data_IF_908753976970
#
_entry.id   IF_908753976970
#
_cell.length_a   1.000
_cell.length_b   1.000
_cell.length_c   1.000
_cell.angle_alpha   90.00
_cell.angle_beta   90.00
_cell.angle_gamma   90.00
#
_symmetry.space_group_name_H-M   'P 1'
#
loop_
_entity.id
_entity.type
_entity.pdbx_description
1 polymer ?
#
# COMPACT_ATOMS: atom_id res chain seq x y z
N UNK A 1 6.05 8.71 -21.15
CA UNK A 1 6.89 8.11 -21.34
C UNK A 1 7.16 6.85 -20.28
N UNK A 2 7.46 5.41 -20.57
CA UNK A 2 6.98 4.67 -19.69
C UNK A 2 8.16 3.06 -20.43
N UNK A 3 8.85 2.85 -19.20
CA UNK A 3 10.22 2.27 -20.18
C UNK A 3 11.23 2.64 -21.31
N UNK A 4 10.99 4.12 -21.77
CA UNK A 4 11.81 4.41 -23.13
C UNK A 4 10.78 4.34 -24.33
N UNK A 5 9.23 3.60 -23.87
CA UNK A 5 8.66 3.79 -24.78
C UNK A 5 7.27 5.22 -24.91
N UNK A 6 7.16 5.71 -25.64
CA UNK A 6 5.80 6.38 -26.10
C UNK A 6 4.78 6.47 -25.59
N UNK A 7 3.50 6.85 -24.64
CA UNK A 7 2.35 6.59 -24.57
C UNK A 7 1.39 7.22 -25.49
N UNK A 8 0.29 7.04 -26.07
CA UNK A 8 -0.31 5.59 -26.27
C UNK A 8 0.31 5.05 -27.64
N UNK A 9 1.56 5.60 -28.05
CA UNK A 9 1.88 5.66 -29.37
C UNK A 9 2.84 3.57 -29.28
N UNK A 10 3.01 3.26 -28.25
CA UNK A 10 4.13 2.17 -28.09
C UNK A 10 3.73 1.01 -26.88
N UNK A 11 2.06 1.04 -26.66
CA UNK A 11 1.45 0.65 -25.73
C UNK A 11 1.66 -1.00 -25.83
N UNK A 12 1.68 -1.61 -27.08
CA UNK A 12 1.18 -2.68 -27.55
C UNK A 12 2.58 -3.53 -27.02
N UNK A 13 4.08 -2.67 -27.55
CA UNK A 13 5.87 -2.99 -27.33
C UNK A 13 6.10 -3.00 -25.69
N UNK A 14 4.86 -1.72 -25.02
CA UNK A 14 4.95 -1.84 -23.44
C UNK A 14 4.44 -3.03 -22.50
N UNK A 15 3.09 -3.57 -23.40
CA UNK A 15 2.48 -4.48 -22.45
C UNK A 15 3.49 -5.93 -22.75
N UNK A 16 4.03 -6.49 -23.12
CA UNK A 16 5.16 -7.28 -23.39
C UNK A 16 6.12 -7.40 -21.75
N UNK A 17 6.52 -6.04 -22.02
CA UNK A 17 7.54 -5.59 -20.72
C UNK A 17 6.61 -5.56 -19.34
N UNK A 18 5.70 -5.55 -19.68
CA UNK A 18 4.72 -5.16 -18.10
C UNK A 18 3.70 -6.32 -17.18
N UNK A 19 3.66 -6.36 -16.37
CA UNK A 19 3.24 -7.46 -15.18
C UNK A 19 1.83 -6.97 -14.63
N UNK A 20 0.83 -7.20 -15.00
CA UNK A 20 -0.19 -6.27 -14.17
C UNK A 20 -1.28 -7.65 -13.37
N UNK A 21 -1.56 -6.90 -11.97
CA UNK A 21 -2.05 -7.88 -11.11
C UNK A 21 -3.53 -6.89 -10.77
N UNK A 22 -4.33 -7.33 -10.74
CA UNK A 22 -5.85 -6.51 -10.47
C UNK A 22 -6.07 -6.85 -9.13
N UNK A 23 -6.95 -5.30 -8.61
CA UNK A 23 -7.64 -6.19 -7.08
C UNK A 23 -8.35 -6.69 -6.78
N UNK A 24 -9.07 -7.60 -8.26
CA UNK A 24 -10.34 -8.78 -8.02
C UNK A 24 -8.88 -9.93 -8.49
N UNK A 25 -9.68 -10.80 -8.52
CA UNK A 25 -8.90 -12.56 -8.98
C UNK A 25 -8.88 -12.15 -10.45
N UNK A 26 -8.70 -12.22 -11.71
CA UNK A 26 -8.89 -12.22 -12.90
C UNK A 26 -8.14 -13.14 -14.00
N UNK A 27 -8.01 -14.61 -13.25
CA UNK A 27 -7.38 -15.83 -13.52
C UNK A 27 -8.99 -16.35 -13.49
N UNK A 28 -9.21 -17.80 -14.53
CA UNK A 28 -9.70 -18.53 -14.29
C UNK A 28 -9.79 -19.62 -13.49
N UNK A 29 -11.51 -19.23 -12.82
CA UNK A 29 -11.60 -19.79 -11.26
C UNK A 29 -11.97 -21.68 -11.78
N UNK A 30 -12.37 -21.71 -13.13
CA UNK A 30 -12.49 -23.12 -13.64
C UNK A 30 -11.74 -24.30 -14.05
N UNK A 31 -10.19 -23.48 -14.53
CA UNK A 31 -9.54 -24.07 -14.60
C UNK A 31 -8.31 -23.69 -13.28
N UNK A 32 -7.36 -25.27 -13.88
CA UNK A 32 -6.74 -25.21 -12.91
C UNK A 32 -5.58 -24.89 -12.66
N UNK A 33 -4.18 -24.03 -11.51
CA UNK A 33 -3.12 -23.71 -11.28
C UNK A 33 -2.51 -23.91 -12.64
N UNK A 34 -2.60 -25.09 -13.04
CA UNK A 34 -1.51 -25.11 -13.90
C UNK A 34 -1.79 -24.42 -15.37
N UNK A 35 -3.25 -24.92 -15.77
CA UNK A 35 -3.81 -24.45 -16.63
C UNK A 35 -4.13 -23.29 -17.58
N UNK A 36 -3.99 -22.19 -15.95
CA UNK A 36 -3.69 -21.01 -15.66
C UNK A 36 -2.30 -20.27 -16.12
N UNK A 37 -1.30 -20.92 -15.23
CA UNK A 37 0.04 -20.84 -15.74
C UNK A 37 -0.08 -21.21 -17.48
N UNK A 38 -0.13 -21.98 -17.69
CA UNK A 38 0.32 -22.43 -18.90
C UNK A 38 -0.91 -21.40 -20.31
N UNK A 39 -2.07 -21.19 -19.91
CA UNK A 39 -2.61 -20.19 -20.98
C UNK A 39 -1.59 -18.75 -21.03
N UNK A 40 -1.40 -18.41 -19.79
CA UNK A 40 -0.61 -16.74 -19.57
C UNK A 40 0.42 -16.96 -20.46
N UNK A 41 1.42 -17.90 -20.26
CA UNK A 41 2.57 -18.74 -20.73
C UNK A 41 2.31 -18.41 -22.24
N UNK A 42 1.34 -18.44 -22.99
CA UNK A 42 1.07 -18.71 -24.39
C UNK A 42 0.76 -17.51 -24.67
N UNK A 43 -0.01 -16.63 -24.32
CA UNK A 43 -0.25 -15.18 -24.50
C UNK A 43 0.98 -14.21 -24.55
N UNK A 44 2.10 -14.76 -23.57
CA UNK A 44 3.28 -14.32 -23.83
C UNK A 44 4.36 -15.16 -24.33
N UNK A 45 3.50 -15.95 -25.42
CA UNK A 45 4.90 -16.56 -26.49
C UNK A 45 5.54 -17.18 -26.17
N UNK A 46 5.29 -17.79 -24.52
CA UNK A 46 7.10 -18.69 -23.91
C UNK A 46 6.84 -19.62 -24.93
N UNK A 47 7.77 -20.55 -25.62
CA UNK A 47 7.82 -21.89 -26.40
C UNK A 47 7.40 -23.10 -25.28
N UNK A 48 7.44 -24.41 -25.88
CA UNK A 48 6.41 -25.31 -24.87
C UNK A 48 7.99 -25.87 -24.02
N UNK A 49 9.29 -26.02 -24.05
CA UNK A 49 10.28 -25.96 -23.30
C UNK A 49 10.88 -24.95 -22.08
N UNK A 50 10.60 -23.27 -22.52
CA UNK A 50 10.63 -22.36 -21.63
C UNK A 50 9.31 -22.65 -20.27
N UNK A 51 8.05 -22.75 -21.62
CA UNK A 51 7.15 -22.79 -20.67
C UNK A 51 7.06 -23.75 -19.20
N UNK A 52 7.50 -24.50 -19.95
CA UNK A 52 7.46 -25.78 -18.79
C UNK A 52 8.46 -25.64 -17.63
N UNK A 53 9.69 -25.20 -17.96
CA UNK A 53 10.93 -24.82 -16.81
C UNK A 53 10.31 -23.54 -15.90
N UNK A 54 9.59 -22.54 -16.51
CA UNK A 54 8.83 -21.33 -16.18
C UNK A 54 8.46 -21.58 -15.17
N UNK A 55 6.82 -22.26 -15.37
CA UNK A 55 6.19 -22.98 -14.52
C UNK A 55 6.45 -23.51 -13.31
N UNK A 56 7.62 -24.53 -13.49
CA UNK A 56 8.50 -25.57 -12.55
C UNK A 56 9.24 -24.16 -11.21
N UNK A 57 9.85 -23.39 -11.89
CA UNK A 57 10.37 -21.95 -11.06
C UNK A 57 9.36 -21.72 -10.33
N UNK A 58 8.20 -21.21 -11.51
CA UNK A 58 7.16 -19.96 -10.52
C UNK A 58 6.13 -21.17 -9.41
N UNK A 59 6.24 -22.80 -9.57
CA UNK A 59 5.41 -23.49 -8.65
C UNK A 59 6.39 -23.79 -7.30
N UNK A 60 7.62 -23.27 -7.97
CA UNK A 60 8.67 -23.39 -6.24
C UNK A 60 8.68 -21.93 -5.59
N UNK A 61 8.94 -20.91 -6.39
CA UNK A 61 8.82 -19.81 -5.87
C UNK A 61 8.02 -18.95 -5.25
N UNK A 62 6.46 -19.10 -5.50
CA UNK A 62 5.22 -18.74 -5.10
C UNK A 62 4.45 -20.17 -4.60
N UNK A 63 5.33 -21.12 -4.14
CA UNK A 63 4.80 -22.24 -3.26
C UNK A 63 3.26 -23.05 -3.70
N UNK A 64 3.40 -23.06 -5.01
CA UNK A 64 2.09 -23.42 -5.75
C UNK A 64 2.75 -25.02 -6.40
N UNK A 65 3.35 -25.78 -6.29
CA UNK A 65 3.71 -26.80 -6.98
C UNK A 65 2.83 -27.74 -6.21
N UNK A 66 2.47 -27.90 -5.00
CA UNK A 66 1.95 -28.87 -4.55
C UNK A 66 0.05 -29.03 -4.98
N UNK A 67 0.37 -27.63 -5.25
CA UNK A 67 -1.65 -27.00 -5.68
C UNK A 67 -1.74 -27.00 -7.39
N UNK A 68 -0.64 -27.34 -8.10
CA UNK A 68 -0.60 -27.30 -9.39
C UNK A 68 -1.79 -28.06 -10.41
N UNK A 69 -2.61 -29.17 -9.86
CA UNK A 69 -3.89 -29.66 -10.19
C UNK A 69 -5.03 -29.36 -9.68
N UNK A 70 -4.80 -28.20 -8.71
CA UNK A 70 -6.23 -27.75 -7.98
C UNK A 70 -6.88 -26.59 -8.69
N UNK A 71 -8.06 -26.74 -9.16
CA UNK A 71 -8.92 -25.84 -9.32
C UNK A 71 -8.57 -24.28 -8.92
N UNK A 72 -8.35 -23.05 -9.44
CA UNK A 72 -8.22 -21.67 -8.73
C UNK A 72 -9.18 -21.29 -8.18
N UNK A 73 -10.72 -21.40 -8.72
CA UNK A 73 -12.15 -21.27 -8.05
C UNK A 73 -12.09 -22.07 -5.93
N UNK A 74 -10.94 -22.92 -6.43
CA UNK A 74 -11.27 -23.88 -4.42
C UNK A 74 -9.97 -23.24 -3.74
N UNK A 75 -9.43 -22.47 -4.31
CA UNK A 75 -8.07 -22.05 -3.11
C UNK A 75 -8.17 -20.91 -2.52
N UNK A 76 -8.12 -20.71 -1.27
CA UNK A 76 -7.58 -19.87 -0.43
C UNK A 76 -7.65 -18.21 -1.05
N UNK A 77 -8.07 -17.19 -0.36
CA UNK A 77 -7.51 -16.04 -0.74
C UNK A 77 -6.04 -15.64 -1.03
N UNK A 78 -5.20 -16.25 0.10
CA UNK A 78 -3.44 -16.18 -0.33
C UNK A 78 -2.88 -16.89 -1.09
N UNK A 79 -3.92 -17.92 -1.62
CA UNK A 79 -3.38 -18.79 -2.46
C UNK A 79 -3.61 -18.61 -4.04
N UNK A 80 -5.00 -17.95 -4.02
CA UNK A 80 -5.52 -17.33 -5.29
C UNK A 80 -3.98 -16.02 -5.81
N UNK A 81 -4.28 -15.26 -4.54
CA UNK A 81 -2.96 -14.29 -4.78
C UNK A 81 -1.23 -14.44 -5.06
N UNK A 82 -0.99 -15.35 -4.57
CA UNK A 82 0.31 -16.00 -5.19
C UNK A 82 0.24 -16.57 -6.55
N UNK A 83 -1.16 -16.74 -7.07
CA UNK A 83 -1.20 -17.12 -8.36
C UNK A 83 -1.48 -16.02 -8.85
N UNK A 84 -1.93 -15.58 -8.85
CA UNK A 84 -2.40 -14.23 -9.76
C UNK A 84 -0.85 -13.12 -9.75
N UNK A 85 0.40 -13.49 -8.99
CA UNK A 85 1.08 -12.70 -8.55
C UNK A 85 2.43 -13.06 -9.58
N UNK A 86 1.90 -14.80 -9.63
CA UNK A 86 2.85 -15.82 -10.48
C UNK A 86 2.85 -15.65 -11.96
N UNK A 87 1.42 -15.28 -12.30
CA UNK A 87 1.06 -15.14 -13.54
C UNK A 87 1.63 -13.74 -13.91
N UNK A 88 1.45 -12.84 -13.16
CA UNK A 88 1.77 -11.06 -13.48
C UNK A 88 3.40 -11.31 -13.81
N UNK A 89 4.17 -12.46 -12.99
CA UNK A 89 5.26 -12.27 -12.80
C UNK A 89 6.37 -13.47 -14.13
N UNK A 90 5.45 -14.10 -14.88
CA UNK A 90 5.71 -15.91 -15.36
C UNK A 90 6.73 -14.93 -16.78
N UNK A 91 6.41 -13.80 -17.48
CA UNK A 91 7.41 -13.62 -18.32
C UNK A 91 8.34 -12.64 -17.95
N UNK A 92 8.91 -12.44 -16.90
CA UNK A 92 9.74 -11.87 -16.11
C UNK A 92 9.76 -10.01 -16.64
N UNK A 93 8.78 -9.49 -16.17
CA UNK A 93 8.56 -8.25 -16.76
C UNK A 93 9.56 -7.10 -16.20
N UNK A 94 9.62 -6.29 -16.53
CA UNK A 94 10.68 -5.39 -16.30
C UNK A 94 9.77 -4.09 -15.10
N UNK A 95 8.37 -3.99 -15.67
CA UNK A 95 7.47 -2.95 -14.26
C UNK A 95 6.26 -4.33 -14.16
N UNK A 96 6.20 -4.00 -12.89
CA UNK A 96 5.11 -4.91 -12.36
C UNK A 96 4.01 -3.84 -11.76
N UNK A 97 3.11 -3.89 -12.09
CA UNK A 97 1.74 -3.08 -11.37
C UNK A 97 0.77 -3.88 -11.14
N UNK A 98 0.51 -3.21 -9.61
CA UNK A 98 -0.21 -3.92 -8.36
C UNK A 98 -1.32 -3.45 -7.64
N UNK A 99 -2.48 -3.58 -8.62
CA UNK A 99 -3.66 -2.74 -7.75
C UNK A 99 -4.50 -2.99 -6.36
N UNK A 100 -4.01 -2.72 -5.06
CA UNK A 100 -4.79 -2.81 -4.14
C UNK A 100 -4.15 -4.47 -3.73
N UNK A 101 -3.06 -5.21 -3.89
CA UNK A 101 -3.18 -6.52 -4.34
C UNK A 101 -3.24 -7.48 -2.87
N UNK A 102 -3.75 -7.41 -1.52
CA UNK A 102 -3.53 -7.76 -0.67
C UNK A 102 -4.64 -7.59 0.29
N UNK A 103 -5.51 -6.03 -0.30
CA UNK A 103 -7.19 -6.08 0.50
C UNK A 103 -7.91 -6.94 0.94
N UNK A 104 -7.64 -8.93 0.32
CA UNK A 104 -8.59 -9.32 0.83
C UNK A 104 -7.75 -10.72 1.37
N UNK A 105 -6.88 -10.72 1.63
CA UNK A 105 -5.67 -11.55 2.27
C UNK A 105 -5.35 -11.39 4.10
N UNK A 106 -5.68 -12.42 4.80
CA UNK A 106 -4.97 -12.80 5.85
C UNK A 106 -3.26 -11.83 6.11
N UNK A 107 -3.12 -11.54 7.36
CA UNK A 107 -2.45 -10.78 8.14
C UNK A 107 -0.64 -11.54 7.34
N UNK A 108 -0.70 -13.29 7.45
CA UNK A 108 0.17 -13.94 7.23
C UNK A 108 0.29 -14.20 5.63
N UNK A 109 -0.38 -14.21 4.83
CA UNK A 109 -0.31 -13.71 3.25
C UNK A 109 0.17 -13.00 2.88
N UNK A 110 -0.26 -11.84 4.00
CA UNK A 110 0.11 -10.18 3.69
C UNK A 110 1.47 -10.28 3.45
N UNK A 111 1.94 -10.96 4.42
CA UNK A 111 3.68 -11.11 4.69
C UNK A 111 4.19 -11.37 4.27
N UNK A 112 4.21 -12.65 3.46
CA UNK A 112 4.63 -13.58 2.67
C UNK A 112 4.22 -13.31 1.19
N UNK A 113 3.64 -12.59 0.85
CA UNK A 113 3.19 -11.69 -0.33
C UNK A 113 4.32 -10.46 -0.38
N UNK A 114 4.57 -9.80 0.50
CA UNK A 114 5.01 -8.57 0.30
C UNK A 114 6.79 -9.15 0.34
N UNK A 115 7.33 -10.26 0.91
CA UNK A 115 8.59 -10.54 1.01
C UNK A 115 8.99 -11.27 -0.63
N UNK A 116 7.86 -11.61 -1.60
CA UNK A 116 7.98 -12.19 -2.70
C UNK A 116 8.05 -10.47 -3.78
N UNK A 117 7.59 -9.40 -3.57
CA UNK A 117 7.94 -8.43 -4.17
C UNK A 117 9.24 -7.78 -3.40
N UNK A 118 9.79 -7.75 -2.66
CA UNK A 118 11.16 -8.12 -2.42
C UNK A 118 12.19 -8.43 -2.92
N UNK A 119 11.85 -9.83 -3.46
CA UNK A 119 13.07 -10.52 -4.08
C UNK A 119 12.73 -10.23 -5.44
N UNK A 120 11.29 -10.19 -5.84
CA UNK A 120 11.38 -9.05 -7.44
C UNK A 120 12.21 -7.95 -7.83
N UNK A 121 12.69 -6.78 -6.54
CA UNK A 121 12.65 -5.80 -6.31
C UNK A 121 14.22 -5.73 -6.61
N UNK A 122 14.85 -6.99 -5.87
CA UNK A 122 16.29 -7.15 -5.86
C UNK A 122 16.56 -8.12 -7.30
N UNK A 123 15.81 -8.83 -7.75
CA UNK A 123 16.08 -9.01 -9.11
C UNK A 123 15.67 -8.28 -10.33
N UNK A 124 15.71 -6.91 -10.30
CA UNK A 124 15.88 -5.84 -11.13
C UNK A 124 14.24 -5.34 -11.33
N UNK A 125 13.53 -6.05 -11.00
CA UNK A 125 11.89 -5.43 -11.61
C UNK A 125 11.55 -4.58 -10.89
N UNK A 126 11.14 -3.10 -11.31
CA UNK A 126 10.42 -2.17 -10.44
C UNK A 126 9.06 -2.21 -10.59
N UNK A 127 8.94 -2.34 -9.45
CA UNK A 127 6.83 -2.58 -8.79
C UNK A 127 6.44 -1.18 -8.66
N UNK A 128 4.98 -0.87 -9.25
CA UNK A 128 4.24 0.00 -8.50
C UNK A 128 3.16 -0.15 -7.90
N UNK A 129 2.61 0.09 -6.94
CA UNK A 129 1.53 -0.95 -6.28
C UNK A 129 0.92 0.28 -5.64
N UNK A 130 -0.57 0.20 -5.80
CA UNK A 130 -1.66 1.23 -4.99
C UNK A 130 -1.97 0.22 -3.82
N UNK A 131 -2.09 0.80 -2.65
CA UNK A 131 -2.61 0.02 -1.46
C UNK A 131 -3.54 1.48 -0.76
N UNK A 132 -4.14 1.49 0.35
CA UNK A 132 -4.83 2.13 1.20
C UNK A 132 -4.07 2.08 2.85
N UNK A 133 -3.47 0.71 2.57
CA UNK A 133 -2.50 0.83 3.65
C UNK A 133 -1.49 1.21 4.38
N UNK A 134 -1.47 1.93 5.35
CA UNK A 134 0.06 2.70 5.75
C UNK A 134 0.84 2.00 6.10
N UNK A 135 1.00 0.77 6.66
CA UNK A 135 1.77 -0.37 6.87
C UNK A 135 2.43 -0.55 5.42
N UNK A 136 1.71 -1.00 4.57
CA UNK A 136 2.10 -1.39 3.51
C UNK A 136 2.96 -0.15 2.51
N UNK A 137 2.47 1.27 2.70
CA UNK A 137 3.06 2.30 1.99
C UNK A 137 4.33 2.50 2.83
N UNK A 138 4.72 2.26 3.96
CA UNK A 138 6.36 2.48 4.66
C UNK A 138 6.95 1.21 4.02
N UNK A 139 6.39 0.18 3.80
CA UNK A 139 7.25 -0.53 2.74
C UNK A 139 8.31 -0.24 1.62
N UNK A 140 8.10 0.55 0.82
CA UNK A 140 7.91 1.24 0.01
C UNK A 140 8.99 2.43 -0.64
N UNK A 141 9.69 2.55 -1.16
CA UNK A 141 10.89 3.19 -1.29
C UNK A 141 10.78 4.82 -1.74
N UNK A 142 9.70 4.86 -2.10
CA UNK A 142 8.68 6.16 -2.42
C UNK A 142 7.10 6.24 -2.62
N UNK A 143 6.56 6.90 -2.63
CA UNK A 143 5.00 6.96 -2.23
C UNK A 143 4.78 8.06 -2.97
N UNK A 144 3.44 8.01 -3.84
CA UNK A 144 3.29 9.59 -4.66
C UNK A 144 1.59 9.34 -3.72
N UNK A 145 0.86 10.19 -2.59
CA UNK A 145 -0.01 10.80 -2.31
C UNK A 145 -1.33 11.30 -3.19
N UNK A 146 -2.44 10.44 -3.52
CA UNK A 146 -3.18 10.81 -4.47
C UNK A 146 -4.43 11.31 -3.79
N UNK A 147 -4.98 12.65 -4.09
CA UNK A 147 -6.26 13.25 -3.62
C UNK A 147 -7.13 13.53 -4.59
N UNK A 148 -8.83 13.12 -4.75
CA UNK A 148 -9.42 13.87 -5.94
C UNK A 148 -8.76 13.93 -7.41
N UNK A 149 -8.15 12.74 -7.58
CA UNK A 149 -7.10 12.90 -8.67
C UNK A 149 -6.09 13.85 -8.88
N UNK A 150 -5.59 14.41 -8.16
CA UNK A 150 -4.30 15.09 -7.86
C UNK A 150 -3.41 14.52 -7.03
N UNK A 151 -2.19 14.84 -7.36
CA UNK A 151 -1.04 14.15 -6.90
C UNK A 151 -0.53 15.45 -5.52
N UNK A 152 -0.99 15.09 -4.55
CA UNK A 152 -0.97 16.11 -3.03
C UNK A 152 0.46 15.87 -2.47
N UNK A 153 1.29 14.71 -2.35
CA UNK A 153 2.41 14.53 -1.62
C UNK A 153 3.36 13.63 -2.62
N UNK A 154 4.63 13.76 -2.59
CA UNK A 154 5.72 12.76 -3.28
C UNK A 154 7.07 12.70 -1.98
N UNK A 155 7.44 11.85 -2.32
CA UNK A 155 8.88 11.49 -1.56
C UNK A 155 8.81 9.94 -0.62
N UNK A 156 9.97 9.68 -0.01
CA UNK A 156 9.84 8.48 0.61
C UNK A 156 9.44 8.98 1.84
N UNK A 157 8.61 7.59 2.53
CA UNK A 157 8.36 7.56 3.40
C UNK A 157 9.26 8.51 4.53
N UNK A 158 10.05 7.91 5.04
CA UNK A 158 11.17 8.84 5.87
C UNK A 158 10.62 10.51 5.64
N UNK A 159 11.18 11.09 4.50
CA UNK A 159 11.18 12.20 3.94
C UNK A 159 9.44 12.76 4.24
N UNK A 160 8.76 12.49 3.93
CA UNK A 160 7.59 12.91 3.98
C UNK A 160 6.58 12.74 5.54
N UNK A 161 7.32 12.08 6.17
CA UNK A 161 7.31 11.82 7.84
C UNK A 161 8.22 13.08 8.19
N UNK A 162 9.50 12.91 8.19
CA UNK A 162 10.17 14.70 8.68
C UNK A 162 10.03 15.19 8.42
N UNK A 163 9.16 15.88 7.03
CA UNK A 163 8.95 17.56 6.35
C UNK A 163 7.48 17.42 6.29
N UNK A 164 6.97 16.70 6.98
CA UNK A 164 5.16 16.97 7.35
C UNK A 164 5.11 18.82 7.32
N UNK A 165 4.09 19.41 6.92
CA UNK A 165 4.18 20.62 7.47
C UNK A 165 3.38 21.19 8.86
N UNK A 166 3.26 20.41 9.74
CA UNK A 166 2.36 19.87 10.83
C UNK A 166 3.29 19.44 12.08
N UNK A 167 3.20 19.92 13.48
CA UNK A 167 3.18 19.56 14.50
C UNK A 167 2.26 18.47 15.06
N UNK A 168 2.64 17.42 15.28
CA UNK A 168 1.59 16.22 15.36
C UNK A 168 1.75 16.39 17.21
N UNK A 169 0.54 16.80 17.71
CA UNK A 169 0.57 16.25 19.32
C UNK A 169 -0.71 15.12 19.80
N UNK A 170 0.57 14.00 20.37
CA UNK A 170 -0.36 13.02 20.41
C UNK A 170 -1.14 12.77 21.90
N UNK A 171 -2.34 12.66 22.26
CA UNK A 171 -3.05 12.44 23.43
C UNK A 171 -3.93 11.82 24.09
N UNK A 172 -3.31 11.14 24.93
CA UNK A 172 -3.77 9.74 25.49
C UNK A 172 -4.64 10.00 26.50
N UNK A 173 -6.34 9.77 26.84
CA UNK A 173 -7.15 9.70 27.54
C UNK A 173 -8.15 8.85 27.67
N UNK A 174 -9.01 8.60 28.92
CA UNK A 174 -9.84 7.42 29.10
C UNK A 174 -10.97 7.88 28.67
N UNK A 175 -11.23 9.85 28.07
CA UNK A 175 -12.26 9.86 27.19
C UNK A 175 -11.84 10.53 26.04
N UNK A 176 -11.98 9.70 25.02
CA UNK A 176 -11.62 10.64 23.47
C UNK A 176 -13.05 11.27 22.79
N UNK A 177 -13.92 10.80 23.04
CA UNK A 177 -15.42 11.64 22.51
C UNK A 177 -15.04 13.17 23.29
N UNK A 178 -14.74 12.82 24.35
CA UNK A 178 -14.64 14.29 25.20
C UNK A 178 -13.30 15.01 25.03
N UNK A 179 -12.31 14.44 24.94
CA UNK A 179 -11.13 15.07 24.54
C UNK A 179 -11.03 15.94 22.74
N UNK A 180 -11.84 14.74 22.02
CA UNK A 180 -12.09 15.51 20.34
C UNK A 180 -13.11 16.40 20.37
N UNK A 181 -14.45 16.50 21.22
CA UNK A 181 -14.92 17.79 21.70
C UNK A 181 -14.33 18.94 22.08
N UNK A 182 -13.75 18.84 23.26
CA UNK A 182 -12.52 19.94 23.44
C UNK A 182 -11.87 20.88 22.40
N UNK A 183 -11.22 19.57 21.45
CA UNK A 183 -10.50 20.12 20.76
C UNK A 183 -11.04 20.75 19.57
N UNK A 184 -12.42 20.09 19.06
CA UNK A 184 -12.49 20.36 17.86
C UNK A 184 -13.34 22.40 17.67
N UNK A 185 -13.06 22.62 16.68
CA UNK A 185 -13.01 24.42 16.15
C UNK A 185 -12.39 24.90 17.16
N UNK A 186 -11.02 24.79 17.63
CA UNK A 186 -9.74 25.45 17.78
C UNK A 186 -9.03 25.96 16.64
N UNK A 187 -8.89 26.62 15.90
CA UNK A 187 -8.11 27.48 15.13
C UNK A 187 -6.85 27.07 14.39
N UNK A 188 -6.39 26.69 16.14
CA UNK A 188 -4.77 26.27 15.61
C UNK A 188 -4.78 24.67 15.77
N UNK A 189 -5.67 24.21 15.65
CA UNK A 189 -5.37 22.99 15.15
C UNK A 189 -6.26 22.19 13.67
N UNK A 190 -5.72 21.63 12.88
CA UNK A 190 -5.85 21.92 11.62
C UNK A 190 -7.23 20.47 11.74
N UNK A 191 -6.08 19.48 12.50
CA UNK A 191 -6.98 18.41 11.93
C UNK A 191 -6.99 17.23 13.07
N UNK A 192 -7.63 16.64 13.65
CA UNK A 192 -7.91 15.57 14.79
C UNK A 192 -8.11 14.29 14.11
N UNK A 193 -7.38 13.36 14.23
CA UNK A 193 -6.87 11.94 13.64
C UNK A 193 -7.41 11.37 15.47
N UNK A 194 -8.18 9.91 14.83
CA UNK A 194 -7.83 9.09 16.33
C UNK A 194 -7.35 7.53 15.47
N UNK A 195 -5.98 6.99 16.60
CA UNK A 195 -5.18 6.36 16.26
C UNK A 195 -5.60 5.19 17.49
N UNK A 196 -6.43 4.45 17.28
CA UNK A 196 -6.88 3.34 18.30
C UNK A 196 -7.22 4.00 19.37
N UNK A 197 -6.85 3.83 20.29
CA UNK A 197 -7.25 4.48 21.74
C UNK A 197 -6.62 6.24 22.14
N UNK A 198 -5.99 6.27 21.16
CA UNK A 198 -5.01 7.88 20.96
C UNK A 198 -5.58 8.49 19.99
N UNK A 199 -5.34 10.35 20.31
CA UNK A 199 -6.00 11.00 19.13
C UNK A 199 -4.31 11.64 19.08
N UNK A 200 -4.14 11.80 17.38
CA UNK A 200 -3.49 12.96 17.12
C UNK A 200 -3.80 14.38 16.46
N UNK A 201 -3.68 15.10 16.91
CA UNK A 201 -4.28 16.71 17.12
C UNK A 201 -3.02 17.42 16.09
N UNK A 202 -3.25 17.95 14.76
CA UNK A 202 -2.35 18.28 13.87
C UNK A 202 -2.35 19.80 13.80
N UNK A 203 -1.41 20.65 14.19
CA UNK A 203 -1.42 21.86 14.26
C UNK A 203 -0.09 22.77 13.36
N UNK A 204 -0.27 23.46 13.21
CA UNK A 204 0.93 24.37 12.15
C UNK A 204 2.23 23.98 13.19
N UNK A 205 3.37 24.05 11.93
CA UNK A 205 4.65 23.04 12.33
C UNK A 205 5.00 24.04 13.29
N UNK A 206 4.72 25.44 13.03
CA UNK A 206 5.59 26.50 13.96
C UNK A 206 4.95 27.32 15.00
N UNK A 207 3.59 26.25 15.76
CA UNK A 207 2.95 26.61 16.43
C UNK A 207 3.64 26.58 17.56
N UNK A 208 3.66 27.56 18.63
CA UNK A 208 4.35 27.47 19.36
C UNK A 208 3.97 27.09 21.26
N UNK A 209 4.82 26.06 21.31
CA UNK A 209 4.46 25.12 22.84
C UNK A 209 2.97 24.29 22.07
N UNK A 210 2.74 23.85 21.32
CA UNK A 210 1.72 22.74 20.64
C UNK A 210 0.75 22.38 21.35
N UNK A 211 2.01 21.00 22.50
CA UNK A 211 1.59 20.17 23.51
C UNK A 211 0.80 21.02 24.41
N UNK A 212 1.28 22.19 24.83
CA UNK A 212 1.14 22.98 26.42
C UNK A 212 -0.22 23.67 25.78
N UNK A 213 -0.41 24.21 24.32
CA UNK A 213 -2.01 24.78 23.69
C UNK A 213 -2.93 23.51 23.85
N UNK A 214 -2.56 22.48 23.10
CA UNK A 214 -3.48 20.85 23.19
C UNK A 214 -3.82 20.79 25.07
N UNK A 215 -2.87 20.62 25.83
CA UNK A 215 -3.27 20.91 27.49
C UNK A 215 -4.12 21.63 27.83
N UNK A 216 -4.13 22.79 27.62
CA UNK A 216 -4.89 23.46 28.34
C UNK A 216 -6.49 23.64 27.83
N UNK A 217 -6.13 23.62 26.29
CA UNK A 217 -7.67 22.99 25.91
C UNK A 217 -8.46 22.34 26.49
N UNK A 218 -7.85 21.03 26.85
CA UNK A 218 -8.29 19.75 27.56
C UNK A 218 -8.51 20.01 28.86
N UNK A 219 -8.10 20.83 29.70
CA UNK A 219 -7.70 21.17 31.28
C UNK A 219 -9.25 21.99 31.22
N UNK A 220 -9.54 23.06 30.59
CA UNK A 220 -10.55 23.98 30.13
C UNK A 220 -11.58 23.46 30.17
N UNK A 221 -11.61 22.26 29.78
CA UNK A 221 -13.19 20.93 29.32
C UNK A 221 -12.94 20.46 30.31
N UNK A 222 -12.30 20.40 31.20
CA UNK A 222 -12.31 18.81 32.60
C UNK A 222 -12.08 18.05 31.96
N UNK A 223 -11.17 17.57 31.07
CA UNK A 223 -10.61 16.16 30.41
C UNK A 223 -9.06 15.91 30.67
N UNK A 224 -8.82 14.67 31.59
CA UNK A 224 -7.38 14.20 32.00
C UNK A 224 -6.82 14.03 30.89
N UNK A 225 -6.00 14.08 30.60
CA UNK A 225 -5.03 13.62 29.52
C UNK A 225 -3.55 14.10 29.58
N UNK A 226 -2.64 12.93 28.99
CA UNK A 226 -1.46 12.87 28.78
C UNK A 226 -1.22 13.72 27.49
N UNK A 227 -0.41 14.21 27.43
CA UNK A 227 -0.14 15.22 25.74
C UNK A 227 1.19 15.30 25.63
N UNK A 228 1.61 14.74 24.31
CA UNK A 228 3.00 14.75 24.33
C UNK A 228 3.23 15.41 22.60
N UNK A 229 4.63 15.95 22.10
CA UNK A 229 4.80 15.93 20.88
C UNK A 229 5.28 15.01 20.38
N UNK A 230 4.65 13.84 19.01
CA UNK A 230 5.32 13.13 19.04
C UNK A 230 6.13 12.91 17.39
N UNK A 231 6.74 12.34 16.67
CA UNK A 231 6.99 12.15 15.52
C UNK A 231 5.45 11.79 14.98
N UNK A 232 5.70 12.96 13.59
CA UNK A 232 4.29 12.34 12.56
C UNK A 232 4.80 10.56 12.15
N UNK A 233 3.56 9.89 11.75
CA UNK A 233 3.39 8.50 11.53
C UNK A 233 2.65 8.93 9.49
N UNK A 234 2.80 8.05 8.69
CA UNK A 234 2.10 8.15 7.70
C UNK A 234 0.49 8.50 7.47
N UNK A 235 -0.21 7.92 8.55
CA UNK A 235 -1.41 8.27 8.83
C UNK A 235 -1.25 9.96 8.74
N UNK A 236 -0.59 10.51 9.55
CA UNK A 236 -0.66 11.99 9.82
C UNK A 236 -0.12 12.45 8.81
N UNK A 237 0.83 11.77 7.89
CA UNK A 237 1.13 12.68 6.39
C UNK A 237 0.03 13.06 5.70
N UNK A 238 -0.49 11.64 5.35
CA UNK A 238 -1.79 11.47 4.45
C UNK A 238 -2.82 12.56 5.12
N UNK A 239 -3.52 12.12 6.47
CA UNK A 239 -4.29 13.40 6.72
C UNK A 239 -3.82 14.69 6.56
N UNK A 240 -2.52 15.17 6.65
CA UNK A 240 -2.24 16.49 6.35
C UNK A 240 -2.12 17.10 5.00
N UNK A 241 -1.84 16.06 4.01
CA UNK A 241 -2.20 16.50 2.84
C UNK A 241 -3.58 16.63 1.98
N UNK A 242 -4.49 15.57 2.27
CA UNK A 242 -5.47 15.10 2.41
C UNK A 242 -6.95 16.18 3.15
N UNK A 243 -6.29 16.55 4.07
CA UNK A 243 -7.23 16.95 5.21
C UNK A 243 -7.96 18.12 5.45
N UNK A 244 -6.63 19.65 4.59
CA UNK A 244 -6.68 20.56 5.21
C UNK A 244 -7.65 21.46 4.30
N UNK A 245 -8.48 20.43 3.77
CA UNK A 245 -9.80 21.42 3.05
C UNK A 245 -10.93 21.59 3.15
N UNK A 246 -11.07 21.85 4.68
CA UNK A 246 -12.86 21.89 5.23
C UNK A 246 -12.44 23.17 5.89
#
# INVERSE_FOLDING_TARGET
>A
EVLGHQMPRDAEQLRRQLGYMTQRFSLWDDLTVLENLEFMARIFGLGAASRRQRIEELGAEYDLGSVLRQRAGTMSGGQRQRLALAAATLHRPELLLLDEPTSAVDPQSRRDFWESLFRLVQQGTTILVSTHYMDEAERCHRLAILDEGRLVAEGSPRDLMRDIAAAVVEVETDDVPAARGALAGDAQIRSIAQLGTRLHALLDRDTPDAAEHVHRRLAAAGVAAQVHVVPASLEDVFVASTGFRH
#
